data_IF_807244512150
#
_entry.id   IF_807244512150
#
_cell.length_a   1.000
_cell.length_b   1.000
_cell.length_c   1.000
_cell.angle_alpha   90.00
_cell.angle_beta   90.00
_cell.angle_gamma   90.00
#
_symmetry.space_group_name_H-M   'P 1'
#
loop_
_entity.id
_entity.type
_entity.pdbx_description
1 polymer ?
#
# COMPACT_ATOMS: atom_id res chain seq x y z
N UNK A 1 -55.81 15.33 13.13
CA UNK A 1 -54.69 16.40 12.92
C UNK A 1 -53.37 15.70 12.76
N UNK A 2 -52.99 15.59 11.39
CA UNK A 2 -52.05 14.66 10.87
C UNK A 2 -50.60 15.58 10.69
N UNK A 3 -49.62 14.87 10.93
CA UNK A 3 -48.34 14.93 9.86
C UNK A 3 -47.25 16.19 10.88
N UNK A 4 -46.02 15.44 11.42
CA UNK A 4 -44.99 16.06 11.88
C UNK A 4 -44.64 14.99 12.27
N UNK A 5 -44.33 13.71 11.95
CA UNK A 5 -43.43 13.09 12.77
C UNK A 5 -42.48 12.01 11.66
N UNK A 6 -42.47 12.33 10.75
CA UNK A 6 -41.46 11.67 9.62
C UNK A 6 -40.20 12.55 8.90
N UNK A 7 -39.65 13.27 9.79
CA UNK A 7 -38.24 14.05 9.49
C UNK A 7 -36.84 12.76 9.56
N UNK A 8 -36.95 11.75 10.55
CA UNK A 8 -35.57 11.06 10.73
C UNK A 8 -35.87 9.61 11.11
N UNK A 9 -36.85 9.01 9.60
CA UNK A 9 -36.68 7.80 9.87
C UNK A 9 -36.00 7.51 8.58
N UNK A 10 -34.52 6.79 9.16
CA UNK A 10 -33.80 5.63 8.12
C UNK A 10 -32.63 6.41 6.99
N UNK A 11 -31.58 7.62 8.10
CA UNK A 11 -30.01 7.06 7.21
C UNK A 11 -29.43 6.48 8.33
N UNK A 12 -29.05 5.14 8.11
CA UNK A 12 -27.89 4.49 8.81
C UNK A 12 -26.73 5.39 8.66
N UNK A 13 -26.53 5.42 9.64
CA UNK A 13 -25.32 6.50 10.02
C UNK A 13 -24.21 5.67 9.74
N UNK A 14 -23.20 6.22 8.85
CA UNK A 14 -22.19 5.17 8.66
C UNK A 14 -21.25 4.78 9.65
N UNK A 15 -21.36 3.25 9.87
CA UNK A 15 -20.27 3.36 11.46
C UNK A 15 -19.20 3.61 11.51
N UNK A 16 -18.77 4.31 12.20
CA UNK A 16 -17.65 5.05 12.16
C UNK A 16 -16.75 3.96 11.93
N UNK A 17 -15.35 4.41 11.31
CA UNK A 17 -14.56 3.51 10.74
C UNK A 17 -13.59 2.55 11.78
N UNK A 18 -13.19 1.56 12.07
CA UNK A 18 -12.16 0.94 12.99
C UNK A 18 -11.05 1.58 12.98
N UNK A 19 -11.06 2.45 13.53
CA UNK A 19 -9.65 3.52 14.05
C UNK A 19 -8.51 2.38 14.61
N UNK A 20 -7.18 2.62 14.62
CA UNK A 20 -6.47 1.61 14.51
C UNK A 20 -5.22 2.47 16.16
N UNK A 21 -5.51 2.15 17.05
CA UNK A 21 -4.90 2.96 18.08
C UNK A 21 -2.73 2.72 18.30
N UNK A 22 -2.64 3.68 17.82
CA UNK A 22 -1.14 4.05 17.99
C UNK A 22 -0.10 4.46 19.15
N UNK A 23 0.76 3.61 19.63
CA UNK A 23 1.16 4.57 21.13
C UNK A 23 2.41 4.69 20.89
N UNK A 24 2.91 5.93 21.29
CA UNK A 24 4.47 6.51 21.52
C UNK A 24 4.52 7.06 22.97
N UNK A 25 5.31 5.91 23.83
CA UNK A 25 5.11 6.35 25.00
C UNK A 25 4.38 6.20 25.71
N UNK A 26 3.71 7.16 26.55
CA UNK A 26 2.26 7.22 27.35
C UNK A 26 1.07 7.88 26.33
N UNK A 27 1.40 8.13 25.17
CA UNK A 27 0.36 8.93 24.29
C UNK A 27 0.11 7.57 23.22
N UNK A 28 -1.42 8.38 23.18
CA UNK A 28 -2.08 6.98 21.86
C UNK A 28 -2.56 8.24 20.71
N UNK A 29 -2.78 7.59 19.73
CA UNK A 29 -3.13 8.35 18.59
C UNK A 29 -4.18 7.26 18.30
N UNK A 30 -5.64 7.74 17.63
CA UNK A 30 -6.52 7.17 16.95
C UNK A 30 -6.24 7.22 15.29
N UNK A 31 -5.78 6.65 14.41
CA UNK A 31 -5.62 6.43 13.07
C UNK A 31 -6.39 5.65 12.09
N UNK A 32 -7.26 6.61 11.40
CA UNK A 32 -8.27 5.34 10.02
C UNK A 32 -7.21 5.18 9.19
N UNK A 33 -6.07 3.47 9.27
CA UNK A 33 -4.84 3.36 8.41
C UNK A 33 -5.93 2.37 7.67
N UNK A 34 -6.78 1.90 7.46
CA UNK A 34 -7.60 1.16 6.65
C UNK A 34 -8.06 1.97 5.54
N UNK A 35 -8.51 3.25 5.72
CA UNK A 35 -8.83 3.85 4.49
C UNK A 35 -7.64 4.72 4.10
N UNK A 36 -6.29 5.17 4.11
CA UNK A 36 -5.17 5.58 3.74
C UNK A 36 -4.83 3.98 3.14
N UNK A 37 -4.78 2.39 3.21
CA UNK A 37 -4.25 2.10 2.82
C UNK A 37 -5.11 1.60 2.05
N UNK A 38 -6.50 1.71 1.89
CA UNK A 38 -7.13 1.70 0.67
C UNK A 38 -6.76 2.47 -0.43
N UNK A 39 -6.78 3.84 -0.06
CA UNK A 39 -6.20 4.84 -1.23
C UNK A 39 -4.88 4.44 -1.48
N UNK A 40 -4.04 4.63 -1.40
CA UNK A 40 -2.64 4.13 -1.24
C UNK A 40 -2.37 2.85 -2.35
N UNK A 41 -3.32 1.43 -2.14
CA UNK A 41 -2.91 0.40 -2.58
C UNK A 41 -4.18 0.60 -3.70
N UNK A 42 -5.12 1.93 -4.00
CA UNK A 42 -5.88 1.94 -5.16
C UNK A 42 -5.02 2.54 -6.13
N UNK A 43 -4.03 3.50 -5.96
CA UNK A 43 -3.15 4.42 -6.77
C UNK A 43 -2.12 3.39 -7.50
N UNK A 44 -1.57 2.61 -6.28
CA UNK A 44 -0.32 2.07 -6.61
C UNK A 44 -0.94 0.94 -7.56
N UNK A 45 -2.05 0.05 -7.79
CA UNK A 45 -3.25 -0.63 -8.43
C UNK A 45 -3.46 0.29 -10.02
N UNK A 46 -3.15 1.46 -9.93
CA UNK A 46 -3.91 2.27 -11.24
C UNK A 46 -2.08 2.37 -11.70
N UNK A 47 -1.14 2.84 -10.86
CA UNK A 47 0.10 3.29 -11.42
C UNK A 47 1.11 1.59 -12.01
N UNK A 48 0.53 0.38 -11.91
CA UNK A 48 0.92 -0.90 -11.91
C UNK A 48 0.24 -1.72 -13.08
N UNK A 49 -0.80 -1.30 -13.27
CA UNK A 49 -1.71 -0.84 -14.66
C UNK A 49 -1.09 -0.40 -15.53
N UNK A 50 0.00 0.96 -15.94
CA UNK A 50 0.70 1.62 -16.57
C UNK A 50 1.31 0.95 -17.03
N UNK A 51 2.24 0.14 -15.57
CA UNK A 51 3.52 -0.34 -15.92
C UNK A 51 3.78 -2.11 -16.46
N UNK A 52 2.29 -2.25 -16.67
CA UNK A 52 2.17 -3.65 -17.08
C UNK A 52 3.00 -3.99 -18.47
N UNK A 53 3.60 -4.70 -18.74
CA UNK A 53 4.38 -5.30 -20.09
C UNK A 53 5.40 -4.72 -20.16
N UNK A 54 5.96 -3.80 -19.40
CA UNK A 54 7.07 -2.74 -19.70
C UNK A 54 7.86 -3.19 -18.33
N UNK A 55 9.42 -3.15 -18.81
CA UNK A 55 10.69 -3.11 -18.13
C UNK A 55 10.84 -2.16 -17.00
N UNK A 56 10.22 -2.55 -15.99
CA UNK A 56 10.78 -1.68 -14.34
C UNK A 56 11.71 -2.15 -13.65
N UNK A 57 12.50 -1.28 -12.80
CA UNK A 57 13.39 -1.38 -11.74
C UNK A 57 13.11 -1.61 -10.56
N UNK A 58 13.29 -2.29 -9.57
CA UNK A 58 13.33 -2.19 -7.92
C UNK A 58 14.40 -1.96 -7.47
N UNK A 59 14.01 -0.72 -6.35
CA UNK A 59 14.87 -1.07 -5.13
C UNK A 59 14.00 -0.86 -4.05
N UNK A 60 14.69 -1.80 -3.04
CA UNK A 60 14.07 -1.87 -1.57
C UNK A 60 15.20 -1.54 -0.32
N UNK A 61 14.74 -0.89 0.34
CA UNK A 61 15.04 -0.45 1.52
C UNK A 61 14.19 -0.65 3.20
N UNK A 62 14.99 -1.76 3.74
CA UNK A 62 14.24 -1.87 5.29
C UNK A 62 14.92 -1.40 6.21
N UNK A 63 14.56 0.11 7.07
CA UNK A 63 14.96 0.51 8.00
C UNK A 63 14.93 -0.56 9.30
N UNK A 64 14.43 -1.24 9.29
CA UNK A 64 14.72 -2.88 10.22
C UNK A 64 16.00 -3.44 10.12
N UNK A 65 17.10 -3.04 9.90
CA UNK A 65 18.20 -3.84 9.53
C UNK A 65 18.83 -4.86 8.97
N UNK A 66 18.29 -4.59 7.37
CA UNK A 66 18.43 -5.59 6.63
C UNK A 66 20.08 -5.40 6.56
N UNK A 67 21.07 -6.26 6.52
CA UNK A 67 22.78 -6.14 6.35
C UNK A 67 22.72 -5.81 4.56
N UNK A 68 21.95 -6.15 3.89
CA UNK A 68 22.15 -5.76 2.65
C UNK A 68 20.80 -4.91 2.03
N UNK A 69 21.01 -4.07 1.16
CA UNK A 69 19.70 -3.37 -0.08
C UNK A 69 19.91 -4.38 -1.18
N UNK A 70 18.91 -3.86 -1.76
CA UNK A 70 18.61 -4.40 -3.03
C UNK A 70 18.11 -2.62 -4.25
N UNK A 71 19.20 -2.48 -4.65
CA UNK A 71 19.13 -1.34 -5.79
C UNK A 71 18.92 -1.90 -7.31
N UNK A 72 18.35 -0.92 -8.41
CA UNK A 72 17.98 -1.18 -9.98
C UNK A 72 17.71 -2.71 -10.23
N UNK A 73 17.43 -3.61 -9.27
CA UNK A 73 16.74 -5.11 -9.83
C UNK A 73 15.53 -4.32 -11.12
N UNK A 74 16.36 -5.35 -12.11
CA UNK A 74 15.31 -5.41 -13.26
C UNK A 74 14.32 -6.40 -13.32
N UNK A 75 13.11 -6.00 -13.26
CA UNK A 75 11.84 -7.07 -13.81
C UNK A 75 11.52 -6.65 -15.36
N UNK A 76 11.84 -7.74 -16.30
CA UNK A 76 11.67 -7.38 -17.23
C UNK A 76 10.27 -8.14 -17.70
N UNK A 77 9.55 -7.60 -18.28
CA UNK A 77 8.18 -7.92 -18.76
C UNK A 77 7.02 -8.06 -17.90
N UNK A 78 6.87 -6.65 -17.17
CA UNK A 78 5.98 -6.78 -15.58
C UNK A 78 4.64 -7.47 -16.19
N UNK A 79 4.57 -8.14 -15.40
CA UNK A 79 3.08 -8.87 -15.38
C UNK A 79 2.46 -8.76 -14.00
N UNK A 80 1.04 -8.35 -13.39
CA UNK A 80 1.05 -8.26 -12.10
C UNK A 80 -0.36 -9.07 -12.01
N UNK A 81 -0.27 -9.98 -10.93
CA UNK A 81 -0.99 -10.69 -10.44
C UNK A 81 -1.84 -10.08 -9.03
N UNK A 82 -2.99 -10.24 -8.18
CA UNK A 82 -3.43 -9.83 -7.60
C UNK A 82 -3.88 -10.83 -6.71
N UNK A 83 -3.73 -11.47 -5.41
CA UNK A 83 -4.42 -12.13 -4.61
C UNK A 83 -5.88 -11.61 -3.70
N UNK A 84 -7.22 -12.00 -4.24
CA UNK A 84 -8.01 -11.20 -3.62
C UNK A 84 -8.67 -12.53 -2.42
N UNK A 85 -8.43 -12.40 -1.35
CA UNK A 85 -9.58 -13.00 -0.51
C UNK A 85 -10.72 -12.27 -0.59
N UNK A 86 -11.41 -11.34 -0.54
CA UNK A 86 -12.92 -10.67 -0.38
C UNK A 86 -13.07 -10.79 -1.90
N UNK A 87 -14.72 -11.13 -1.62
CA UNK A 87 -15.15 -10.63 -3.37
C UNK A 87 -15.22 -9.03 -3.81
N UNK A 88 -15.19 -8.33 -2.73
CA UNK A 88 -15.29 -6.88 -3.21
C UNK A 88 -14.06 -6.60 -3.75
N UNK A 89 -14.59 -5.84 -4.87
CA UNK A 89 -13.45 -5.20 -5.52
C UNK A 89 -12.88 -3.80 -4.95
N UNK A 90 -14.13 -3.37 -4.51
CA UNK A 90 -13.74 -1.89 -3.52
C UNK A 90 -12.51 -2.15 -2.63
N UNK A 91 -12.01 -3.43 -1.87
CA UNK A 91 -11.14 -3.15 -0.80
C UNK A 91 -10.27 -3.64 -2.16
N UNK A 92 -8.56 -2.94 -1.64
CA UNK A 92 -7.79 -3.75 -2.17
C UNK A 92 -7.09 -5.19 -1.98
N UNK A 93 -6.45 -5.03 -3.00
CA UNK A 93 -5.86 -7.26 -2.61
C UNK A 93 -4.74 -6.97 -1.44
N UNK A 94 -4.80 -8.02 -0.94
CA UNK A 94 -3.97 -8.13 0.37
C UNK A 94 -2.49 -8.48 0.23
N UNK A 95 -2.74 -9.15 -1.22
CA UNK A 95 -0.91 -9.06 -1.72
C UNK A 95 -1.10 -9.13 -3.29
N UNK A 96 -0.27 -8.11 -3.67
CA UNK A 96 -0.05 -8.05 -5.12
C UNK A 96 1.50 -8.48 -5.73
N UNK A 97 1.84 -9.27 -6.82
CA UNK A 97 2.64 -10.00 -6.94
C UNK A 97 2.85 -9.36 -8.46
N UNK A 98 4.33 -9.00 -8.12
CA UNK A 98 4.80 -8.39 -9.58
C UNK A 98 5.74 -9.63 -10.29
N UNK A 99 5.24 -9.68 -11.51
CA UNK A 99 5.82 -11.23 -12.15
C UNK A 99 7.05 -10.20 -13.18
N UNK A 100 8.26 -10.44 -13.22
CA UNK A 100 9.42 -10.48 -14.36
C UNK A 100 9.56 -12.16 -15.24
N UNK A 101 10.19 -12.06 -16.15
CA UNK A 101 10.75 -13.17 -17.18
C UNK A 101 11.39 -13.84 -16.06
N UNK A 102 10.98 -15.32 -16.45
CA UNK A 102 12.18 -16.55 -15.66
C UNK A 102 11.20 -16.57 -14.28
N UNK A 103 10.89 -16.37 -14.28
CA UNK A 103 10.03 -16.77 -12.65
C UNK A 103 10.51 -15.75 -11.55
N UNK A 104 11.54 -14.48 -11.71
CA UNK A 104 11.28 -13.75 -10.92
C UNK A 104 10.16 -13.18 -10.10
N UNK A 105 9.96 -12.99 -9.38
CA UNK A 105 8.86 -12.63 -8.27
C UNK A 105 8.82 -11.41 -7.49
N UNK A 106 8.22 -10.33 -6.98
CA UNK A 106 7.96 -9.63 -5.87
C UNK A 106 7.08 -9.45 -5.47
N UNK A 107 6.36 -10.25 -4.12
CA UNK A 107 5.13 -10.15 -3.63
C UNK A 107 5.23 -8.71 -2.50
N UNK A 108 4.32 -8.12 -2.72
CA UNK A 108 3.95 -6.53 -1.74
C UNK A 108 2.49 -6.72 -0.72
N UNK A 109 2.83 -6.81 0.16
CA UNK A 109 1.63 -7.16 1.01
C UNK A 109 1.24 -5.84 1.47
N UNK A 110 -0.19 -5.83 0.96
CA UNK A 110 -0.63 -4.22 0.54
C UNK A 110 -1.13 -3.80 3.02
N UNK A 111 -1.00 -4.29 3.12
CA UNK A 111 -1.60 -4.45 4.78
C UNK A 111 -0.83 -3.60 5.47
N UNK A 112 0.31 -2.73 4.89
CA UNK A 112 1.12 -2.16 5.76
C UNK A 112 1.20 -1.46 4.68
N UNK A 113 1.08 -1.09 3.59
CA UNK A 113 1.04 0.23 2.21
C UNK A 113 0.36 1.53 2.99
N UNK A 114 1.06 2.39 3.40
CA UNK A 114 0.52 3.87 3.99
C UNK A 114 0.47 5.01 2.76
N UNK A 115 1.63 4.47 1.63
CA UNK A 115 1.43 5.34 0.91
C UNK A 115 2.18 5.34 -0.11
N UNK A 116 1.60 5.81 -1.52
CA UNK A 116 2.45 5.83 -2.56
C UNK A 116 2.72 7.28 -3.42
N UNK A 117 4.18 7.24 -3.53
CA UNK A 117 4.33 8.63 -3.86
C UNK A 117 4.82 8.82 -5.27
N UNK A 118 4.83 9.60 -5.98
CA UNK A 118 5.18 9.91 -7.83
C UNK A 118 6.29 10.89 -7.71
N UNK A 119 7.13 10.45 -8.68
CA UNK A 119 8.24 11.51 -8.60
C UNK A 119 8.44 11.28 -10.16
N UNK A 120 8.48 12.13 -11.02
CA UNK A 120 8.78 12.31 -12.05
C UNK A 120 10.33 13.12 -12.24
N UNK A 121 11.79 12.95 -12.77
CA UNK A 121 12.60 13.09 -13.42
C UNK A 121 13.13 12.99 -14.57
N UNK A 122 13.72 13.31 -14.77
CA UNK A 122 14.38 14.05 -16.57
C UNK A 122 14.07 12.47 -17.52
N UNK A 123 14.78 11.37 -16.86
CA UNK A 123 15.22 10.50 -17.65
C UNK A 123 14.06 9.32 -17.08
N UNK A 124 13.50 9.51 -16.02
CA UNK A 124 12.97 7.94 -14.93
C UNK A 124 11.44 8.63 -14.27
N UNK A 125 10.31 7.88 -14.27
CA UNK A 125 9.39 7.86 -13.20
C UNK A 125 9.96 7.09 -12.16
N UNK A 126 9.79 7.68 -10.87
CA UNK A 126 10.22 7.01 -9.70
C UNK A 126 8.46 6.43 -8.73
N UNK A 127 8.34 5.51 -8.18
CA UNK A 127 7.00 5.23 -7.39
C UNK A 127 7.89 4.81 -6.15
N UNK A 128 7.31 5.15 -5.14
CA UNK A 128 8.01 4.88 -3.95
C UNK A 128 6.63 4.70 -3.11
N UNK A 129 7.02 3.25 -2.64
CA UNK A 129 5.53 2.52 -1.76
C UNK A 129 6.12 2.63 -0.03
N UNK A 130 5.49 3.18 0.58
CA UNK A 130 5.79 3.19 1.90
C UNK A 130 5.18 2.54 2.94
N UNK A 131 5.96 1.76 3.70
CA UNK A 131 5.17 0.91 4.34
C UNK A 131 5.54 0.85 5.51
N UNK A 132 4.04 1.01 6.88
CA UNK A 132 4.29 1.36 7.75
C UNK A 132 3.27 0.20 8.48
N UNK A 133 4.03 -0.02 9.60
CA UNK A 133 3.62 -0.61 10.60
C UNK A 133 4.34 -0.03 12.27
N UNK A 134 4.07 0.54 12.81
CA UNK A 134 3.78 1.62 13.71
C UNK A 134 4.97 2.06 13.76
N UNK A 135 5.13 2.49 15.77
CA UNK A 135 6.74 2.65 16.24
C UNK A 135 7.19 1.47 15.93
N UNK A 136 8.53 1.94 16.17
CA UNK A 136 9.87 0.51 16.38
C UNK A 136 9.81 -0.16 17.36
N UNK A 137 9.08 0.38 18.87
CA UNK A 137 9.61 0.12 19.99
C UNK A 137 7.50 -0.31 20.28
N UNK A 138 6.47 -0.06 19.45
CA UNK A 138 5.29 -0.39 19.39
C UNK A 138 4.68 -0.88 18.22
N UNK A 139 5.33 -1.96 17.41
CA UNK A 139 4.58 -2.58 15.96
C UNK A 139 3.08 -3.01 15.77
N UNK A 140 2.76 -2.88 14.98
CA UNK A 140 1.16 -2.60 14.62
C UNK A 140 1.55 -4.18 14.44
N UNK A 141 1.69 -5.14 14.09
CA UNK A 141 2.32 -6.23 13.76
C UNK A 141 3.46 -7.25 13.95
N UNK A 142 4.18 -7.93 15.32
CA UNK A 142 5.25 -8.07 15.54
C UNK A 142 6.18 -8.66 14.74
N UNK A 143 5.31 -9.08 13.66
CA UNK A 143 6.49 -10.23 12.56
C UNK A 143 7.24 -9.36 11.68
N UNK A 144 6.37 -8.05 10.99
CA UNK A 144 6.89 -7.21 9.74
C UNK A 144 7.65 -6.09 10.80
N UNK A 145 8.42 -5.72 9.81
CA UNK A 145 9.41 -4.36 9.96
C UNK A 145 9.07 -3.72 10.18
N UNK A 146 9.17 -2.10 11.07
CA UNK A 146 8.43 -1.14 11.20
C UNK A 146 8.21 -0.43 10.34
N UNK A 147 9.55 0.08 9.36
CA UNK A 147 9.24 0.54 8.27
C UNK A 147 9.90 0.35 7.16
N UNK A 148 9.79 0.10 5.97
CA UNK A 148 9.93 -0.60 4.20
C UNK A 148 10.00 0.66 3.80
N UNK A 149 10.38 0.86 2.26
CA UNK A 149 10.48 1.71 1.53
C UNK A 149 10.60 0.29 -0.07
N UNK A 150 9.81 0.62 -0.98
CA UNK A 150 10.02 0.03 -2.14
C UNK A 150 10.32 1.00 -3.15
N UNK A 151 10.95 0.88 -4.00
CA UNK A 151 11.18 2.22 -5.18
C UNK A 151 10.96 1.21 -6.21
N UNK A 152 10.07 1.48 -7.27
CA UNK A 152 9.83 1.27 -8.81
C UNK A 152 10.20 2.17 -9.52
N UNK A 153 11.15 1.99 -10.26
CA UNK A 153 11.53 3.11 -11.76
C UNK A 153 11.51 2.42 -13.18
N UNK A 154 11.04 3.40 -13.55
CA UNK A 154 10.20 3.09 -15.29
C UNK A 154 10.82 4.10 -15.56
N UNK A 155 12.59 3.70 -16.57
CA UNK A 155 12.80 5.00 -17.49
C UNK A 155 12.04 5.31 -18.47
N UNK A 156 12.32 6.32 -19.03
CA UNK A 156 11.19 7.04 -20.28
C UNK A 156 11.60 6.97 -21.31
N UNK A 157 12.83 5.41 -21.64
CA UNK A 157 13.09 5.36 -23.28
C UNK A 157 12.22 4.51 -24.12
#
# INVERSE_FOLDING_TARGET
>A
MTGQLNLFQGVELAQPEPKTTVKLGRRAAQIPLRKKQQEAAKRLMEILKELEGNDIFIGSYSTGGGHFWIDNLKLSKLRVESFRTERDESVPPPVIVLWGNKGACIRIFADCLLAVREQEYQDYYHYLLDFWNGFGQSPIYSYRSHYACLAITRFKN
#
